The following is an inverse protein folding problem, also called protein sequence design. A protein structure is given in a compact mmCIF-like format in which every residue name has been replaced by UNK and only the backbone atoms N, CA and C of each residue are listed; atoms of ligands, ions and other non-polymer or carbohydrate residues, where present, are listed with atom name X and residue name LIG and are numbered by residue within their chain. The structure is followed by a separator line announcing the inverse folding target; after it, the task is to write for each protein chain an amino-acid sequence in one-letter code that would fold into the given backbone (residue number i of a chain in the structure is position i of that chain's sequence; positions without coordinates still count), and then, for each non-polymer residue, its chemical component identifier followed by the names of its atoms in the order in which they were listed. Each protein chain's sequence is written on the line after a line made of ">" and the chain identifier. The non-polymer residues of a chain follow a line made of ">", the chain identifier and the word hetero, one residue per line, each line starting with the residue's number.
data_IF_265009742300
#
_entry.id   IF_265009742300
#
_cell.length_a   1.000
_cell.length_b   1.000
_cell.length_c   1.000
_cell.angle_alpha   90.00
_cell.angle_beta   90.00
_cell.angle_gamma   90.00
#
_symmetry.space_group_name_H-M   'P 1'
#
loop_
_entity.id
_entity.type
_entity.pdbx_description
1 polymer ?
#
# COMPACT_ATOMS: atom_id res chain seq x y z
N UNK A 1 -5.86 16.30 18.20
CA UNK A 1 -4.33 17.20 18.51
C UNK A 1 -4.78 18.06 17.38
N UNK A 2 -5.38 19.61 17.73
CA UNK A 2 -5.54 20.18 16.47
C UNK A 2 -3.66 21.15 15.98
N UNK A 3 -3.86 21.77 15.41
CA UNK A 3 -3.06 22.07 14.51
C UNK A 3 -1.85 23.33 15.71
N UNK A 4 -2.79 24.10 16.51
CA UNK A 4 -2.66 24.79 17.28
C UNK A 4 -1.60 24.25 18.40
N UNK A 5 -2.16 23.17 19.10
CA UNK A 5 -1.19 22.50 19.95
C UNK A 5 -0.05 22.29 19.79
N UNK A 6 0.34 21.81 18.46
CA UNK A 6 1.39 21.08 17.97
C UNK A 6 2.58 22.26 17.94
N UNK A 7 1.93 23.36 17.01
CA UNK A 7 2.52 24.17 17.23
C UNK A 7 3.67 25.08 18.13
N UNK A 8 2.84 25.31 19.44
CA UNK A 8 2.77 25.54 20.80
C UNK A 8 3.75 24.56 21.25
N UNK A 9 3.74 23.14 20.88
CA UNK A 9 4.41 22.05 21.31
C UNK A 9 5.93 22.27 21.16
N UNK A 10 5.58 22.28 19.74
CA UNK A 10 7.24 22.56 18.69
C UNK A 10 7.80 23.73 18.97
N UNK A 11 7.04 25.02 19.38
CA UNK A 11 7.55 26.32 19.87
C UNK A 11 8.39 26.05 21.19
N UNK A 12 8.17 25.40 21.76
CA UNK A 12 8.34 25.37 23.42
C UNK A 12 10.34 24.38 23.45
N UNK A 13 10.48 23.81 22.27
CA UNK A 13 11.61 23.52 22.31
C UNK A 13 12.82 23.50 21.81
N UNK A 14 13.95 23.22 21.91
CA UNK A 14 15.29 24.36 22.54
C UNK A 14 15.57 23.85 20.39
N UNK A 15 16.45 24.65 20.00
CA UNK A 15 16.85 25.24 19.19
C UNK A 15 17.54 23.57 18.46
N UNK A 16 18.22 22.87 19.10
CA UNK A 16 18.56 21.46 19.20
C UNK A 16 17.36 20.39 18.87
N UNK A 17 16.39 20.33 19.49
CA UNK A 17 15.18 19.47 19.09
C UNK A 17 14.50 19.89 17.85
N UNK A 18 14.19 20.86 17.69
CA UNK A 18 13.89 21.75 16.70
C UNK A 18 14.39 21.57 15.46
N UNK A 19 15.65 21.07 15.16
CA UNK A 19 16.51 20.32 13.85
C UNK A 19 15.75 19.38 13.82
N UNK A 20 15.33 18.14 14.72
CA UNK A 20 15.50 16.87 14.93
C UNK A 20 13.54 16.90 14.05
N UNK A 21 13.40 17.81 14.95
CA UNK A 21 11.65 17.57 14.34
C UNK A 21 11.22 18.16 13.20
N UNK A 22 12.68 18.95 12.47
CA UNK A 22 11.86 19.44 10.94
C UNK A 22 12.66 17.99 10.13
N UNK A 23 13.74 17.77 10.45
CA UNK A 23 14.29 16.30 10.02
C UNK A 23 13.36 15.28 9.55
N UNK A 24 12.45 15.31 11.45
CA UNK A 24 11.70 14.17 11.31
C UNK A 24 10.56 14.69 9.82
N UNK A 25 10.04 15.78 10.03
CA UNK A 25 8.57 15.99 9.16
C UNK A 25 8.94 15.90 7.59
N UNK A 26 10.45 16.12 7.54
CA UNK A 26 11.00 15.86 6.31
C UNK A 26 10.77 14.48 6.23
N UNK A 27 11.03 13.29 6.55
CA UNK A 27 11.04 11.78 6.46
C UNK A 27 9.31 11.40 6.12
N UNK A 28 8.57 12.05 7.27
CA UNK A 28 7.19 11.97 7.36
C UNK A 28 6.30 12.03 5.59
N UNK A 29 6.67 13.50 5.35
CA UNK A 29 7.08 13.54 3.70
C UNK A 29 7.28 13.01 2.94
N UNK A 30 8.43 12.45 2.74
CA UNK A 30 8.92 11.53 2.07
C UNK A 30 7.95 9.64 1.91
N UNK A 31 7.68 9.54 3.35
CA UNK A 31 6.66 8.82 3.17
C UNK A 31 5.46 8.76 3.11
N UNK A 32 4.83 9.52 2.96
CA UNK A 32 3.04 10.44 2.53
C UNK A 32 3.12 10.36 1.26
N UNK A 33 4.38 10.64 0.50
CA UNK A 33 4.66 10.80 -1.20
C UNK A 33 4.75 9.95 -1.54
N UNK A 34 5.01 8.65 -1.08
CA UNK A 34 5.19 7.54 -1.39
C UNK A 34 3.81 6.74 -1.20
N UNK A 35 3.00 6.77 -2.11
CA UNK A 35 1.29 6.38 -2.14
C UNK A 35 1.84 5.12 -2.54
N UNK A 36 1.28 4.37 -1.65
CA UNK A 36 1.67 2.47 -1.65
C UNK A 36 1.81 2.27 -3.46
N UNK A 37 3.15 2.23 -3.55
CA UNK A 37 3.10 2.02 -5.38
C UNK A 37 2.28 0.27 -5.40
N UNK A 38 1.32 0.44 -6.47
CA UNK A 38 0.74 -0.95 -6.42
C UNK A 38 2.09 -1.47 -7.22
N UNK A 39 2.09 -2.79 -6.79
CA UNK A 39 3.31 -3.98 -6.81
C UNK A 39 3.24 -4.11 -8.36
N UNK A 40 3.47 -3.69 -9.34
CA UNK A 40 3.97 -4.45 -10.53
C UNK A 40 3.23 -5.68 -10.56
N UNK A 41 2.42 -5.96 -11.15
CA UNK A 41 2.01 -7.55 -11.78
C UNK A 41 3.25 -7.38 -12.80
N UNK A 42 3.73 -8.66 -12.40
CA UNK A 42 5.32 -9.39 -13.12
C UNK A 42 4.15 -10.22 -13.90
N UNK A 43 4.55 -10.56 -15.07
CA UNK A 43 4.18 -11.70 -16.14
C UNK A 43 4.79 -13.00 -15.47
N UNK A 44 3.77 -14.16 -15.66
CA UNK A 44 4.32 -15.48 -14.86
C UNK A 44 4.35 -15.59 -13.91
N UNK A 45 3.73 -14.45 -13.03
CA UNK A 45 3.36 -14.94 -11.33
C UNK A 45 3.35 -16.04 -10.91
N UNK A 46 2.33 -16.34 -11.59
CA UNK A 46 1.39 -17.55 -11.36
C UNK A 46 1.46 -19.15 -12.36
N UNK A 47 2.79 -19.02 -13.06
CA UNK A 47 3.29 -19.65 -13.98
C UNK A 47 3.77 -20.91 -12.98
N UNK A 48 2.52 -22.16 -13.44
CA UNK A 48 2.83 -23.66 -12.75
C UNK A 48 2.04 -23.66 -11.37
N UNK A 49 1.28 -22.51 -11.08
CA UNK A 49 0.78 -22.07 -9.74
C UNK A 49 -0.83 -23.20 -9.38
N UNK A 50 -1.32 -23.17 -11.12
CA UNK A 50 -2.71 -24.08 -11.52
C UNK A 50 -2.39 -25.61 -12.52
N UNK A 51 -2.67 -26.53 -12.17
CA UNK A 51 -2.69 -27.78 -12.97
C UNK A 51 -4.21 -27.46 -13.75
N UNK A 52 -4.32 -27.12 -14.90
CA UNK A 52 -5.38 -27.30 -15.71
C UNK A 52 -5.73 -29.00 -16.13
N UNK A 53 -6.71 -29.45 -15.48
CA UNK A 53 -7.10 -30.58 -16.09
C UNK A 53 -8.11 -30.57 -17.61
N UNK A 54 -7.41 -31.58 -18.41
CA UNK A 54 -8.38 -31.43 -20.08
C UNK A 54 -9.25 -31.37 -19.99
N UNK A 55 -10.66 -31.41 -19.22
CA UNK A 55 -11.80 -31.32 -19.00
C UNK A 55 -12.28 -29.76 -18.52
N UNK A 56 -11.19 -29.20 -19.18
CA UNK A 56 -11.60 -27.38 -17.99
C UNK A 56 -12.58 -26.61 -18.95
N UNK A 57 -12.61 -27.22 -20.35
CA UNK A 57 -13.14 -26.66 -21.09
C UNK A 57 -14.82 -27.54 -21.53
N UNK A 58 -15.36 -28.63 -20.25
CA UNK A 58 -16.42 -29.08 -21.07
C UNK A 58 -17.52 -28.18 -20.15
N UNK A 59 -18.82 -28.87 -20.42
CA UNK A 59 -19.95 -27.86 -19.60
C UNK A 59 -19.97 -28.53 -18.15
N UNK A 60 -20.55 -27.47 -17.29
CA UNK A 60 -20.40 -27.75 -15.85
C UNK A 60 -22.02 -28.45 -15.63
N UNK A 61 -22.20 -29.49 -15.18
CA UNK A 61 -23.37 -30.13 -15.28
C UNK A 61 -24.71 -29.22 -14.47
N UNK A 62 -24.00 -28.44 -13.90
CA UNK A 62 -25.02 -27.53 -12.79
C UNK A 62 -25.49 -26.30 -13.66
N UNK A 63 -24.55 -26.01 -14.90
CA UNK A 63 -24.92 -24.90 -15.84
C UNK A 63 -25.98 -25.68 -17.05
N UNK A 64 -26.31 -26.52 -17.23
CA UNK A 64 -26.66 -27.31 -18.16
C UNK A 64 -28.14 -26.57 -18.59
N UNK A 65 -29.09 -26.14 -17.86
CA UNK A 65 -30.26 -25.64 -17.12
C UNK A 65 -29.92 -23.86 -17.96
N UNK A 66 -29.39 -23.43 -18.06
CA UNK A 66 -28.81 -22.03 -18.72
C UNK A 66 -27.97 -22.10 -19.83
N UNK A 67 -27.56 -23.11 -20.81
CA UNK A 67 -27.42 -22.88 -21.97
C UNK A 67 -28.22 -23.34 -23.19
#
# INVERSE_FOLDING_TARGET
>A
MTDIQLYSQISALPSDLKKQVSDFVSSLRKKSGEGKKQKERHFGYAKGFFQINDDFDEPLDDFKDYM
#
